data_IF_079962285816
#
_entry.id   IF_079962285816
#
_cell.length_a   1.000
_cell.length_b   1.000
_cell.length_c   1.000
_cell.angle_alpha   90.00
_cell.angle_beta   90.00
_cell.angle_gamma   90.00
#
_symmetry.space_group_name_H-M   'P 1'
#
loop_
_entity.id
_entity.type
_entity.pdbx_description
1 polymer ?
#
# COMPACT_ATOMS: atom_id res chain seq x y z
N UNK A 1 31.48 -0.30 -58.39
CA UNK A 1 31.70 0.78 -57.50
C UNK A 1 29.75 1.02 -56.49
N UNK A 2 28.96 0.26 -56.91
CA UNK A 2 27.96 0.31 -56.10
C UNK A 2 27.68 -0.94 -54.93
N UNK A 3 28.46 -1.70 -54.41
CA UNK A 3 28.53 -2.10 -53.85
C UNK A 3 28.84 -1.34 -52.21
N UNK A 4 30.27 -0.76 -52.58
CA UNK A 4 30.64 0.05 -51.07
C UNK A 4 29.63 1.18 -50.64
N UNK A 5 29.02 1.96 -51.56
CA UNK A 5 28.17 2.78 -51.44
C UNK A 5 26.70 2.11 -50.26
N UNK A 6 26.32 0.48 -50.77
CA UNK A 6 25.60 0.19 -50.29
C UNK A 6 25.67 -0.46 -48.44
N UNK A 7 27.31 -0.85 -48.71
CA UNK A 7 27.63 -1.29 -47.11
C UNK A 7 27.54 0.23 -46.52
N UNK A 8 28.11 1.39 -46.71
CA UNK A 8 28.37 2.38 -46.08
C UNK A 8 26.60 2.87 -45.54
N UNK A 9 25.65 2.53 -46.32
CA UNK A 9 24.52 3.36 -45.97
C UNK A 9 24.19 2.20 -45.21
N UNK A 10 24.15 1.11 -44.93
CA UNK A 10 23.49 0.10 -44.27
C UNK A 10 24.11 0.30 -42.42
N UNK A 11 25.63 0.42 -42.65
CA UNK A 11 26.38 1.05 -41.53
C UNK A 11 25.86 2.44 -40.87
N UNK A 12 25.83 2.98 -41.41
CA UNK A 12 25.02 4.53 -41.32
C UNK A 12 23.43 4.38 -40.38
N UNK A 13 22.81 3.40 -41.02
CA UNK A 13 21.33 3.53 -40.50
C UNK A 13 21.62 2.22 -39.23
N UNK A 14 22.43 1.59 -38.95
CA UNK A 14 22.29 0.34 -37.79
C UNK A 14 23.10 0.90 -36.57
N UNK A 15 24.00 2.41 -37.36
CA UNK A 15 24.71 3.71 -36.42
C UNK A 15 23.39 4.84 -35.63
N UNK A 16 22.77 4.88 -36.81
CA UNK A 16 21.26 6.06 -36.20
C UNK A 16 20.60 4.83 -35.20
N UNK A 17 20.21 4.13 -35.30
CA UNK A 17 19.45 2.91 -34.30
C UNK A 17 20.27 2.89 -32.79
N UNK A 18 21.37 3.15 -32.54
CA UNK A 18 22.37 3.09 -31.39
C UNK A 18 21.88 4.33 -30.77
N UNK A 19 21.89 5.37 -31.42
CA UNK A 19 21.85 6.81 -30.77
C UNK A 19 20.45 7.07 -30.19
N UNK A 20 19.37 6.08 -30.32
CA UNK A 20 18.36 6.20 -29.06
C UNK A 20 18.15 5.63 -28.25
N UNK A 21 19.35 5.45 -26.93
CA UNK A 21 19.63 5.30 -25.89
C UNK A 21 18.97 6.15 -25.01
N UNK A 22 17.55 5.97 -25.03
CA UNK A 22 16.44 6.72 -24.00
C UNK A 22 17.21 6.68 -22.62
N UNK A 23 17.85 7.49 -22.28
CA UNK A 23 18.76 7.56 -21.05
C UNK A 23 17.15 8.24 -20.42
N UNK A 24 16.91 6.63 -19.64
CA UNK A 24 15.24 7.06 -18.41
C UNK A 24 16.24 8.09 -17.61
N UNK A 25 15.64 8.63 -17.25
CA UNK A 25 16.17 9.40 -15.77
C UNK A 25 16.34 8.21 -14.76
N UNK A 26 17.41 8.23 -14.20
CA UNK A 26 17.69 7.33 -13.09
C UNK A 26 15.94 7.72 -12.02
N UNK A 27 15.36 7.52 -11.12
CA UNK A 27 14.39 7.50 -10.01
C UNK A 27 15.59 8.36 -9.37
N UNK A 28 14.95 9.95 -9.45
CA UNK A 28 15.87 10.62 -8.30
C UNK A 28 16.18 9.71 -7.07
N UNK A 29 16.54 9.57 -6.41
CA UNK A 29 16.69 9.27 -5.27
C UNK A 29 15.59 9.92 -3.95
N UNK A 30 14.90 9.22 -3.47
CA UNK A 30 13.79 10.20 -3.06
C UNK A 30 14.40 10.59 -1.29
N UNK A 31 14.40 11.86 -1.07
CA UNK A 31 14.48 12.54 -0.13
C UNK A 31 14.25 11.82 1.37
N UNK A 32 15.63 11.48 1.62
CA UNK A 32 15.99 10.82 3.10
C UNK A 32 15.13 11.58 4.10
N UNK A 33 14.70 12.94 3.88
CA UNK A 33 14.31 13.63 4.76
C UNK A 33 12.65 13.91 4.50
N UNK A 34 12.03 12.70 3.35
CA UNK A 34 10.39 12.84 3.31
C UNK A 34 10.00 13.96 2.44
N UNK A 35 9.08 14.32 2.77
CA UNK A 35 7.80 15.42 2.14
C UNK A 35 7.98 16.94 3.00
N UNK A 36 9.05 17.80 2.45
CA UNK A 36 8.57 19.00 3.50
C UNK A 36 7.70 19.79 3.22
N UNK A 37 7.46 19.79 1.91
CA UNK A 37 6.04 20.82 1.63
C UNK A 37 4.54 19.84 0.93
N UNK A 38 3.86 20.15 1.68
CA UNK A 38 2.20 19.57 1.26
C UNK A 38 1.48 20.11 2.47
N UNK A 39 0.48 19.53 2.78
CA UNK A 39 -0.93 19.28 3.53
C UNK A 39 -0.83 19.28 4.86
N UNK A 40 0.67 18.92 5.38
CA UNK A 40 1.18 18.42 6.94
C UNK A 40 1.78 19.44 7.15
N UNK A 41 1.84 20.11 9.00
CA UNK A 41 2.19 20.25 9.80
C UNK A 41 3.18 20.42 9.62
N UNK A 42 3.90 19.04 9.89
CA UNK A 42 5.48 18.85 9.67
C UNK A 42 5.82 17.88 8.34
N UNK A 43 7.13 17.87 8.21
CA UNK A 43 7.23 16.81 7.04
C UNK A 43 6.83 15.24 7.74
N UNK A 44 6.74 14.54 6.15
CA UNK A 44 6.18 13.17 6.36
C UNK A 44 6.93 12.87 5.48
N UNK A 45 7.42 11.65 6.43
CA UNK A 45 8.37 10.08 5.55
C UNK A 45 7.25 9.01 5.26
N UNK A 46 7.46 8.82 3.88
CA UNK A 46 6.59 7.66 4.03
C UNK A 46 7.41 6.18 4.09
N UNK A 47 7.06 5.32 4.88
CA UNK A 47 8.09 4.31 4.24
C UNK A 47 7.47 3.09 3.79
N UNK A 48 8.42 2.06 3.22
CA UNK A 48 7.84 1.30 2.02
C UNK A 48 7.51 0.02 2.71
N UNK A 49 6.85 0.54 3.42
CA UNK A 49 5.51 -0.30 4.26
C UNK A 49 4.21 -0.16 3.54
N UNK A 50 3.59 -1.66 3.77
CA UNK A 50 1.94 -1.83 3.71
C UNK A 50 1.37 -2.85 4.41
N UNK A 51 0.48 -1.83 4.94
CA UNK A 51 -0.81 -2.98 5.93
C UNK A 51 -1.89 -3.09 5.11
N UNK A 52 -2.58 -3.90 4.82
CA UNK A 52 -3.62 -4.93 4.02
C UNK A 52 -4.34 -5.90 5.23
N UNK A 53 -6.02 -4.65 5.39
CA UNK A 53 -7.08 -5.62 6.18
C UNK A 53 -7.87 -6.38 5.07
N UNK A 54 -8.44 -7.65 5.14
CA UNK A 54 -8.89 -8.45 4.63
C UNK A 54 -10.54 -7.31 4.63
N UNK A 55 -11.70 -6.95 3.64
CA UNK A 55 -12.74 -6.25 3.71
C UNK A 55 -13.77 -7.46 4.16
N UNK A 56 -14.66 -7.36 4.42
CA UNK A 56 -15.79 -8.30 5.12
C UNK A 56 -17.22 -7.08 5.30
N UNK A 57 -17.84 -7.65 4.41
CA UNK A 57 -19.27 -7.24 4.24
C UNK A 57 -20.13 -7.20 5.07
N UNK A 58 -19.85 -8.87 5.96
CA UNK A 58 -20.87 -9.27 7.10
C UNK A 58 -20.66 -9.13 8.47
N UNK A 59 -19.63 -8.56 8.50
CA UNK A 59 -19.00 -8.03 10.21
C UNK A 59 -18.54 -6.58 10.02
N UNK A 60 -18.15 -5.95 11.27
CA UNK A 60 -17.03 -5.40 11.93
C UNK A 60 -15.76 -5.87 12.01
N UNK A 61 -15.33 -6.74 12.17
CA UNK A 61 -13.83 -7.42 12.26
C UNK A 61 -12.85 -6.31 11.62
N UNK A 62 -13.07 -6.22 10.22
CA UNK A 62 -12.23 -5.93 9.25
C UNK A 62 -12.48 -4.03 9.70
N UNK A 63 -13.31 -3.65 10.10
CA UNK A 63 -13.47 -2.30 10.49
C UNK A 63 -12.72 -2.00 12.03
N UNK A 64 -12.82 -2.77 12.79
CA UNK A 64 -12.09 -2.78 14.12
C UNK A 64 -10.93 -2.85 13.92
N UNK A 65 -10.47 -3.99 12.55
CA UNK A 65 -8.90 -4.13 12.24
C UNK A 65 -8.06 -2.84 11.80
N UNK A 66 -9.20 -2.74 10.73
CA UNK A 66 -8.52 -1.26 10.23
C UNK A 66 -7.90 -0.03 11.13
N UNK A 67 -8.95 0.34 12.45
CA UNK A 67 -9.14 1.19 13.61
C UNK A 67 -7.71 1.22 13.99
N UNK A 68 -7.69 -0.36 15.02
CA UNK A 68 -6.77 -0.84 15.09
C UNK A 68 -5.30 -0.54 14.74
N UNK A 69 -5.06 -0.37 13.43
CA UNK A 69 -4.11 -0.50 12.44
C UNK A 69 -3.70 1.13 12.46
N UNK A 70 -4.45 1.95 12.57
CA UNK A 70 -4.41 3.29 12.26
C UNK A 70 -2.85 4.04 12.97
N UNK A 71 -2.55 4.15 14.11
CA UNK A 71 -1.52 3.82 15.02
C UNK A 71 -0.40 3.62 14.41
N UNK A 72 -0.17 2.32 13.81
CA UNK A 72 0.89 1.70 13.31
C UNK A 72 1.16 1.98 11.82
N UNK A 73 0.26 2.43 11.11
CA UNK A 73 0.30 3.10 9.80
C UNK A 73 0.73 4.68 9.75
N UNK A 74 0.48 5.59 10.87
CA UNK A 74 0.40 6.43 10.82
C UNK A 74 1.14 7.31 12.30
N UNK A 75 1.92 7.48 12.54
CA UNK A 75 2.71 8.28 14.01
C UNK A 75 3.40 9.26 14.00
N UNK A 76 3.90 10.42 15.08
CA UNK A 76 4.41 11.03 14.75
C UNK A 76 5.21 11.13 16.06
N UNK A 77 7.11 11.28 15.07
CA UNK A 77 8.30 10.96 16.35
C UNK A 77 8.29 11.94 16.61
N UNK A 78 8.54 12.36 17.92
CA UNK A 78 9.36 13.84 18.33
C UNK A 78 10.34 13.89 18.38
N UNK A 79 11.30 12.81 18.32
CA UNK A 79 12.47 12.87 18.48
C UNK A 79 13.44 13.44 17.21
N UNK A 80 12.73 13.22 16.09
CA UNK A 80 12.78 13.69 14.42
C UNK A 80 11.86 14.59 13.61
N UNK A 81 10.97 15.33 14.80
CA UNK A 81 9.79 15.98 14.57
C UNK A 81 9.34 15.68 13.04
N UNK A 82 9.17 14.48 12.74
CA UNK A 82 8.23 13.40 11.55
C UNK A 82 7.55 13.00 11.95
N UNK A 83 6.68 13.07 11.18
CA UNK A 83 5.60 12.22 10.58
C UNK A 83 5.79 10.61 9.57
N UNK A 84 5.59 9.23 10.69
CA UNK A 84 6.46 7.97 9.27
C UNK A 84 4.73 8.06 9.07
N UNK A 85 4.83 7.35 7.82
CA UNK A 85 3.22 6.85 7.32
C UNK A 85 3.88 5.50 6.40
N UNK A 86 2.16 4.28 6.20
CA UNK A 86 2.46 3.71 5.13
C UNK A 86 0.74 3.89 4.94
N UNK A 87 1.10 3.06 3.68
CA UNK A 87 -0.56 3.19 3.36
C UNK A 87 -1.72 1.71 4.38
N UNK A 88 -2.52 2.25 4.74
CA UNK A 88 -3.37 1.22 5.12
C UNK A 88 -4.69 1.28 4.33
N UNK A 89 -5.22 -0.42 3.47
CA UNK A 89 -5.92 -0.74 2.81
C UNK A 89 -6.78 -2.05 3.07
N UNK A 90 -7.94 -1.53 2.74
CA UNK A 90 -8.72 -2.86 2.73
C UNK A 90 -8.11 -3.45 1.50
N UNK A 91 -7.82 -5.22 1.74
CA UNK A 91 -7.90 -6.17 0.57
C UNK A 91 -9.21 -5.94 -0.08
N UNK A 92 -8.89 -6.51 -1.36
CA UNK A 92 -10.32 -7.09 -1.71
C UNK A 92 -10.07 -7.92 -2.98
N UNK A 93 -10.63 -9.09 -3.12
CA UNK A 93 -10.57 -9.94 -4.09
C UNK A 93 -10.88 -9.31 -5.63
N UNK A 94 -10.02 -10.13 -6.20
CA UNK A 94 -10.81 -9.69 -8.10
C UNK A 94 -12.53 -10.22 -8.06
N UNK A 95 -12.87 -8.70 -8.60
CA UNK A 95 -14.32 -9.22 -8.80
C UNK A 95 -14.20 -8.89 -10.23
N UNK A 96 -14.95 -10.43 -10.92
CA UNK A 96 -14.83 -10.85 -12.12
C UNK A 96 -16.42 -10.05 -12.53
N UNK A 97 -16.17 -8.59 -13.10
CA UNK A 97 -16.89 -8.15 -14.02
C UNK A 97 -17.68 -8.94 -15.11
N UNK A 98 -18.88 -9.29 -14.91
CA UNK A 98 -19.65 -9.55 -16.31
C UNK A 98 -20.47 -8.49 -16.81
N UNK A 99 -20.49 -7.27 -16.28
CA UNK A 99 -21.40 -6.66 -17.05
C UNK A 99 -21.03 -5.03 -16.79
N UNK A 100 -21.00 -3.99 -17.68
CA UNK A 100 -20.06 -2.58 -17.55
C UNK A 100 -20.32 -1.96 -16.27
N UNK A 101 -21.78 -2.06 -15.94
CA UNK A 101 -22.40 -1.21 -14.90
C UNK A 101 -21.35 -1.57 -13.53
N UNK A 102 -21.22 -3.36 -13.42
CA UNK A 102 -20.45 -3.62 -12.22
C UNK A 102 -18.90 -3.54 -11.94
N UNK A 103 -18.63 -2.49 -13.26
CA UNK A 103 -17.34 -1.77 -13.33
C UNK A 103 -16.91 -0.84 -12.13
N UNK A 104 -17.58 -0.02 -11.99
CA UNK A 104 -17.99 1.29 -11.28
C UNK A 104 -18.05 0.40 -9.13
N UNK A 105 -18.31 -0.33 -9.75
CA UNK A 105 -19.18 -0.79 -8.33
C UNK A 105 -17.09 -2.24 -7.57
N UNK A 106 -16.20 -2.06 -8.61
CA UNK A 106 -14.86 -2.87 -8.50
C UNK A 106 -13.90 -2.17 -7.52
N UNK A 107 -13.97 -2.12 -6.77
CA UNK A 107 -13.03 -1.01 -5.84
C UNK A 107 -11.47 -1.74 -5.64
N UNK A 108 -11.71 -3.59 -5.90
CA UNK A 108 -10.16 -3.75 -6.40
C UNK A 108 -9.38 -3.16 -7.65
N UNK A 109 -9.85 -2.52 -8.96
CA UNK A 109 -9.31 -1.30 -9.69
C UNK A 109 -8.49 0.01 -8.82
N UNK A 110 -9.27 0.20 -7.70
CA UNK A 110 -8.65 1.33 -7.14
C UNK A 110 -7.00 0.56 -6.30
N UNK A 111 -7.61 -0.44 -6.22
CA UNK A 111 -6.20 -1.16 -5.04
C UNK A 111 -5.34 -1.30 -6.22
N UNK A 112 -5.83 -1.83 -6.90
CA UNK A 112 -4.34 -2.54 -8.27
C UNK A 112 -3.65 -1.09 -8.36
N UNK A 113 -4.17 0.21 -8.71
CA UNK A 113 -3.77 1.50 -9.09
C UNK A 113 -2.71 1.70 -8.60
N UNK A 114 -3.32 1.99 -7.11
CA UNK A 114 -2.74 2.63 -5.97
C UNK A 114 -1.65 1.82 -5.61
N UNK A 115 -1.43 0.66 -5.68
CA UNK A 115 -0.18 -0.38 -5.28
C UNK A 115 0.65 -0.11 -6.17
N UNK A 116 0.24 -0.16 -7.94
CA UNK A 116 0.88 0.36 -9.38
C UNK A 116 2.48 1.34 -8.52
N UNK A 117 1.84 2.30 -8.52
CA UNK A 117 2.23 3.72 -7.87
C UNK A 117 3.33 3.44 -6.96
N UNK A 118 3.04 2.48 -5.77
CA UNK A 118 3.14 2.44 -4.72
C UNK A 118 4.32 1.88 -4.65
N UNK A 119 4.25 0.43 -5.45
CA UNK A 119 5.55 -0.43 -5.47
C UNK A 119 6.44 0.32 -6.68
N UNK A 120 6.12 1.64 -7.20
CA UNK A 120 6.46 2.58 -8.56
C UNK A 120 7.72 3.12 -7.55
N UNK A 121 6.93 3.76 -6.61
CA UNK A 121 7.83 4.67 -5.13
C UNK A 121 9.22 3.56 -4.34
N UNK A 122 8.38 2.48 -4.13
CA UNK A 122 9.49 1.39 -3.38
C UNK A 122 10.11 0.83 -4.30
N UNK A 123 10.28 1.08 -5.25
CA UNK A 123 11.40 0.74 -6.49
C UNK A 123 11.39 -1.05 -6.60
N UNK A 124 9.96 -0.93 -7.44
CA UNK A 124 9.53 -2.39 -6.80
C UNK A 124 9.55 -3.33 -5.76
N UNK A 125 9.64 -3.32 -4.63
CA UNK A 125 9.84 -4.45 -3.54
C UNK A 125 9.52 -3.53 -2.11
N UNK A 126 8.68 -4.01 -1.43
CA UNK A 126 8.32 -3.59 -0.33
C UNK A 126 9.60 -3.60 0.97
N UNK A 127 9.99 -3.06 1.61
CA UNK A 127 10.33 -3.58 2.94
C UNK A 127 9.66 -4.06 3.89
N UNK A 128 8.52 -3.77 4.37
CA UNK A 128 7.43 -4.65 5.18
C UNK A 128 5.66 -4.66 4.21
N UNK A 129 5.34 -5.77 4.96
CA UNK A 129 4.08 -5.93 4.47
C UNK A 129 3.17 -7.11 5.55
N UNK A 130 1.95 -6.14 6.05
CA UNK A 130 1.31 -6.80 7.56
C UNK A 130 0.24 -7.01 6.46
N UNK A 131 -0.52 -8.31 6.64
CA UNK A 131 -1.54 -8.72 6.31
C UNK A 131 -2.45 -9.04 7.64
N UNK A 132 -3.77 -8.74 7.94
CA UNK A 132 -4.59 -8.87 8.72
C UNK A 132 -6.04 -9.61 8.73
N UNK A 133 -5.75 -10.89 8.42
CA UNK A 133 -7.15 -11.83 8.23
C UNK A 133 -7.06 -11.89 6.55
N UNK A 134 -6.08 -11.17 5.69
CA UNK A 134 -5.50 -11.60 4.43
C UNK A 134 -4.74 -12.90 3.97
N UNK A 135 -5.05 -14.09 3.23
CA UNK A 135 -4.20 -14.84 3.36
C UNK A 135 -3.25 -14.57 2.11
N UNK A 136 -1.87 -14.81 2.23
CA UNK A 136 -0.58 -14.36 1.69
C UNK A 136 -0.50 -14.88 0.38
N UNK A 137 -1.24 -15.92 0.05
CA UNK A 137 -1.72 -16.33 -1.34
C UNK A 137 -2.41 -15.28 -2.14
N UNK A 138 -2.87 -14.50 -1.72
CA UNK A 138 -3.95 -13.46 -2.46
C UNK A 138 -2.90 -12.02 -2.55
N UNK A 139 -1.88 -11.64 -2.31
CA UNK A 139 -1.34 -10.89 -2.48
C UNK A 139 0.43 -11.01 -3.01
N UNK A 140 0.88 -12.19 -3.87
CA UNK A 140 2.14 -12.83 -4.30
C UNK A 140 2.27 -11.94 -5.29
N UNK A 141 1.81 -10.76 -6.06
CA UNK A 141 1.59 -10.07 -6.94
C UNK A 141 2.97 -9.03 -6.54
N UNK A 142 2.59 -8.33 -5.22
CA UNK A 142 3.04 -7.29 -4.97
C UNK A 142 4.45 -7.83 -3.72
N UNK A 143 5.97 -8.08 -3.84
CA UNK A 143 7.22 -8.62 -3.08
C UNK A 143 7.30 -8.06 -2.24
N UNK A 144 7.51 -8.22 -1.09
CA UNK A 144 8.05 -7.57 -0.02
C UNK A 144 9.29 -8.38 1.02
N UNK A 145 10.03 -7.75 1.36
CA UNK A 145 10.67 -8.11 2.18
C UNK A 145 10.56 -8.79 3.44
N UNK A 146 9.57 -8.39 3.84
CA UNK A 146 8.80 -9.25 5.21
C UNK A 146 7.10 -9.13 5.61
N UNK A 147 6.72 -10.76 5.71
CA UNK A 147 5.22 -10.04 5.52
C UNK A 147 5.07 -10.86 6.85
N UNK A 148 4.67 -10.03 7.47
CA UNK A 148 3.64 -10.44 8.87
C UNK A 148 2.13 -10.67 8.56
N UNK A 149 2.25 -11.75 8.97
CA UNK A 149 0.72 -12.45 9.28
C UNK A 149 -0.08 -12.58 10.56
N UNK A 150 -1.58 -11.35 10.79
CA UNK A 150 -2.31 -11.33 12.20
C UNK A 150 -3.48 -12.12 11.38
N UNK A 151 -3.98 -12.94 11.99
CA UNK A 151 -5.27 -13.77 11.85
C UNK A 151 -6.22 -13.90 13.22
N UNK A 152 -7.37 -13.32 13.72
CA UNK A 152 -7.89 -13.36 14.57
C UNK A 152 -9.49 -13.43 13.97
N UNK A 153 -10.57 -13.97 14.38
CA UNK A 153 -11.75 -14.15 14.49
C UNK A 153 -12.59 -12.85 15.82
N UNK A 154 -11.84 -12.38 16.41
CA UNK A 154 -12.64 -11.34 17.44
C UNK A 154 -11.60 -9.48 17.51
N UNK A 155 -12.04 -9.06 17.68
CA UNK A 155 -11.38 -7.31 17.96
C UNK A 155 -10.59 -7.49 18.56
N UNK A 156 -10.41 -8.12 20.02
CA UNK A 156 -9.13 -7.64 21.03
C UNK A 156 -8.11 -8.89 20.44
N UNK A 157 -8.33 -10.12 19.90
CA UNK A 157 -6.97 -10.87 19.56
C UNK A 157 -6.00 -9.77 18.23
N UNK A 158 -6.85 -9.27 17.59
CA UNK A 158 -6.57 -8.75 16.26
C UNK A 158 -5.44 -7.46 16.84
N UNK A 159 -6.40 -6.81 17.97
CA UNK A 159 -5.74 -5.41 18.25
C UNK A 159 -4.64 -5.61 19.02
N UNK A 160 -4.25 -6.88 19.76
CA UNK A 160 -3.52 -7.41 20.52
C UNK A 160 -2.17 -7.31 19.63
N UNK A 161 -2.45 -8.45 18.70
CA UNK A 161 -1.60 -9.03 17.68
C UNK A 161 -0.99 -7.36 17.21
N UNK A 162 -1.70 -7.26 16.59
CA UNK A 162 -0.57 -5.27 15.78
C UNK A 162 -0.30 -4.82 16.86
N UNK A 163 -0.79 -4.52 18.52
CA UNK A 163 0.33 -4.41 19.26
C UNK A 163 1.26 -4.57 19.84
N UNK A 164 1.55 -5.66 20.01
CA UNK A 164 2.73 -6.48 20.40
C UNK A 164 3.78 -6.62 19.12
N UNK A 165 3.19 -6.65 18.00
CA UNK A 165 4.22 -6.79 16.67
C UNK A 165 4.77 -5.38 16.52
N UNK A 166 4.09 -4.44 16.81
CA UNK A 166 4.26 -2.85 16.30
C UNK A 166 4.63 -1.75 17.26
N UNK A 167 3.83 -2.30 18.61
CA UNK A 167 3.93 -1.48 19.53
C UNK A 167 4.66 -2.19 20.66
N UNK A 168 5.64 -3.12 20.80
CA UNK A 168 5.63 -3.78 21.96
C UNK A 168 6.91 -3.09 22.78
N UNK A 169 7.54 -2.03 22.57
CA UNK A 169 8.64 -1.43 22.93
C UNK A 169 7.48 0.27 23.25
N UNK A 170 6.26 0.78 22.75
CA UNK A 170 5.98 1.66 22.85
C UNK A 170 5.78 1.63 24.80
N UNK A 171 6.16 3.14 25.54
CA UNK A 171 5.74 3.62 26.81
C UNK A 171 4.58 3.91 26.64
N UNK A 172 3.11 4.28 25.80
CA UNK A 172 2.01 4.61 25.19
C UNK A 172 1.20 3.50 24.71
N UNK A 173 0.05 3.33 24.86
CA UNK A 173 -0.76 2.35 25.21
C UNK A 173 -2.26 3.53 24.27
N UNK A 174 -3.11 2.88 23.29
CA UNK A 174 -4.07 3.08 23.20
C UNK A 174 -4.99 2.50 23.72
N UNK A 175 -6.44 2.84 23.91
CA UNK A 175 -7.12 1.47 24.17
C UNK A 175 -9.03 2.53 23.64
N UNK A 176 -9.46 1.42 22.58
CA UNK A 176 -10.47 1.71 22.53
C UNK A 176 -11.35 1.17 23.20
N UNK A 177 -12.76 1.25 23.56
CA UNK A 177 -13.35 0.70 24.26
C UNK A 177 -14.90 0.25 23.35
N UNK A 178 -15.10 -1.09 22.89
CA UNK A 178 -15.84 -1.32 21.84
C UNK A 178 -17.33 -2.02 22.67
N UNK A 179 -18.25 -2.14 22.46
CA UNK A 179 -19.60 -3.20 22.63
C UNK A 179 -19.50 -3.94 22.28
N UNK A 180 -20.13 -4.98 23.14
CA UNK A 180 -19.88 -6.61 22.53
C UNK A 180 -21.42 -6.60 21.97
N UNK A 181 -21.83 -6.35 22.25
CA UNK A 181 -23.69 -5.73 21.03
C UNK A 181 -23.90 -4.05 20.84
N UNK A 182 -24.26 -4.32 19.14
CA UNK A 182 -24.37 -2.98 19.06
C UNK A 182 -26.12 -3.02 18.16
N UNK A 183 -26.79 -2.36 18.54
CA UNK A 183 -28.14 -1.89 18.95
C UNK A 183 -28.04 -1.39 17.18
N UNK A 184 -29.14 -2.33 16.29
CA UNK A 184 -29.30 -1.74 15.01
C UNK A 184 -30.13 -0.30 15.47
N UNK A 185 -29.29 0.84 14.94
CA UNK A 185 -30.03 2.37 14.77
C UNK A 185 -31.18 2.19 14.13
N UNK A 186 -32.69 2.16 14.72
CA UNK A 186 -33.85 2.81 14.59
C UNK A 186 -34.02 4.02 12.98
N UNK A 187 -32.76 4.31 13.44
CA UNK A 187 -33.46 5.56 11.65
C UNK A 187 -32.34 5.04 11.37
N UNK A 188 -32.57 4.15 9.81
CA UNK A 188 -30.94 3.80 8.79
C UNK A 188 -31.32 4.87 7.76
N UNK A 189 -30.57 5.63 7.64
CA UNK A 189 -30.62 6.22 6.60
C UNK A 189 -30.29 5.58 4.72
N UNK A 190 -31.12 5.36 3.81
CA UNK A 190 -30.64 4.96 2.66
C UNK A 190 -30.03 5.74 2.05
N UNK A 191 -28.33 4.98 1.21
CA UNK A 191 -27.73 6.54 0.69
C UNK A 191 -27.77 5.95 -1.05
#
# INVERSE_FOLDING_TARGET
>A
MMIKKQLIAVILVEFSMISTAIVLPSPQALPDNGFSKGVSWTPIVPLKKITFVDFDENNLLDDYSYLASIPTSVFYDKNDNKIYSHPLLYYQDPYPVKKDRERSLNARQGLDYFMEDWMGYCNGRLDGMTLINVPQEKVKQWPSRNVTVIDGDDPYSVASQIALNDWSYSDRAVLAVIKENYSKPNNITEG
#
